data_IF_139309890129
#
_entry.id   IF_139309890129
#
_cell.length_a   1.000
_cell.length_b   1.000
_cell.length_c   1.000
_cell.angle_alpha   90.00
_cell.angle_beta   90.00
_cell.angle_gamma   90.00
#
_symmetry.space_group_name_H-M   'P 1'
#
loop_
_entity.id
_entity.type
_entity.pdbx_description
1 polymer ?
#
# COMPACT_ATOMS: atom_id res chain seq x y z
N UNK A 1 12.54 -4.34 -36.91
CA UNK A 1 11.13 -5.52 -36.77
C UNK A 1 10.06 -4.66 -36.42
N UNK A 2 9.00 -4.90 -37.38
CA UNK A 2 7.54 -4.07 -36.97
C UNK A 2 6.63 -5.35 -36.52
N UNK A 3 6.68 -5.22 -35.13
CA UNK A 3 6.10 -5.61 -33.87
C UNK A 3 4.54 -5.12 -34.55
N UNK A 4 3.96 -5.62 -35.67
CA UNK A 4 2.64 -5.90 -35.66
C UNK A 4 2.31 -5.93 -34.36
N UNK A 5 1.59 -5.13 -33.63
CA UNK A 5 0.91 -5.59 -32.18
C UNK A 5 -0.38 -5.80 -32.75
N UNK A 6 -0.12 -7.16 -32.79
CA UNK A 6 -2.05 -7.60 -33.09
C UNK A 6 -2.81 -7.05 -32.24
N UNK A 7 -3.53 -6.85 -32.76
CA UNK A 7 -4.52 -5.98 -31.82
C UNK A 7 -5.40 -6.45 -31.06
N UNK A 8 -5.29 -7.98 -30.59
CA UNK A 8 -5.54 -9.35 -29.91
C UNK A 8 -5.07 -10.06 -29.08
N UNK A 9 -5.36 -10.29 -28.40
CA UNK A 9 -4.54 -11.62 -27.15
C UNK A 9 -5.33 -12.93 -26.88
N UNK A 10 -4.84 -14.05 -27.06
CA UNK A 10 -5.07 -15.01 -27.01
C UNK A 10 -5.26 -15.59 -25.82
N UNK A 11 -6.68 -16.23 -24.90
CA UNK A 11 -7.02 -16.47 -24.37
C UNK A 11 -6.27 -17.65 -23.81
N UNK A 12 -5.32 -17.60 -22.38
CA UNK A 12 -5.19 -18.90 -21.85
C UNK A 12 -5.79 -20.29 -21.41
N UNK A 13 -6.74 -19.75 -20.85
CA UNK A 13 -7.73 -20.80 -20.56
C UNK A 13 -8.35 -21.32 -21.62
N UNK A 14 -9.15 -20.81 -22.62
CA UNK A 14 -9.92 -21.31 -23.74
C UNK A 14 -9.51 -21.01 -25.24
N UNK A 15 -8.22 -20.96 -24.98
CA UNK A 15 -7.85 -20.31 -26.36
C UNK A 15 -8.22 -19.37 -27.71
N UNK A 16 -9.36 -18.59 -27.37
CA UNK A 16 -9.97 -17.72 -28.13
C UNK A 16 -9.29 -16.57 -28.20
N UNK A 17 -9.19 -16.08 -29.81
CA UNK A 17 -8.80 -14.51 -29.64
C UNK A 17 -9.73 -13.68 -29.48
N UNK A 18 -9.29 -12.91 -28.09
CA UNK A 18 -10.08 -11.69 -27.74
C UNK A 18 -9.55 -10.08 -28.33
N UNK A 19 -9.93 -9.39 -28.41
CA UNK A 19 -9.73 -7.82 -29.14
C UNK A 19 -8.80 -7.24 -27.88
N UNK A 20 -7.76 -6.21 -28.65
CA UNK A 20 -6.98 -6.04 -27.63
C UNK A 20 -7.52 -5.06 -26.55
N UNK A 21 -9.01 -4.46 -26.71
CA UNK A 21 -9.61 -3.52 -25.79
C UNK A 21 -10.58 -4.14 -24.69
N UNK A 22 -10.65 -5.55 -25.09
CA UNK A 22 -11.64 -6.11 -24.09
C UNK A 22 -10.58 -6.69 -23.06
N UNK A 23 -10.53 -6.22 -21.92
CA UNK A 23 -10.26 -6.94 -20.69
C UNK A 23 -10.48 -8.24 -20.13
N UNK A 24 -11.70 -8.85 -20.56
CA UNK A 24 -11.90 -10.13 -20.31
C UNK A 24 -12.48 -10.92 -21.53
N UNK A 25 -12.31 -12.36 -21.74
CA UNK A 25 -12.39 -13.41 -22.56
C UNK A 25 -14.41 -13.26 -22.66
N UNK A 26 -14.02 -12.93 -24.20
CA UNK A 26 -16.24 -13.04 -24.75
C UNK A 26 -16.35 -14.69 -23.95
N UNK A 27 -15.87 -15.61 -24.60
CA UNK A 27 -16.08 -17.10 -24.06
C UNK A 27 -16.29 -17.53 -22.45
N UNK A 28 -15.01 -17.06 -21.74
CA UNK A 28 -15.57 -17.61 -20.55
C UNK A 28 -14.64 -16.65 -19.33
N UNK A 29 -14.86 -15.29 -19.77
CA UNK A 29 -14.66 -14.58 -18.67
C UNK A 29 -13.60 -13.88 -18.20
N UNK A 30 -12.22 -14.86 -18.35
CA UNK A 30 -10.98 -15.12 -18.03
C UNK A 30 -10.48 -13.89 -18.14
N UNK A 31 -9.74 -13.30 -17.36
CA UNK A 31 -9.21 -11.79 -17.16
C UNK A 31 -7.95 -11.78 -18.73
N UNK A 32 -7.79 -10.69 -19.34
CA UNK A 32 -6.54 -10.60 -20.40
C UNK A 32 -5.02 -10.34 -19.76
N UNK A 33 -4.30 -11.52 -19.99
CA UNK A 33 -3.16 -11.01 -19.58
C UNK A 33 -1.88 -9.72 -19.67
N UNK A 34 -3.27 -9.03 -20.37
CA UNK A 34 -2.12 -7.70 -20.92
C UNK A 34 -2.71 -6.41 -19.65
N UNK A 35 -3.55 -6.69 -18.91
CA UNK A 35 -4.35 -6.26 -17.61
C UNK A 35 -3.93 -6.66 -16.26
N UNK A 36 -3.81 -8.06 -16.42
CA UNK A 36 -2.86 -8.68 -15.57
C UNK A 36 -1.50 -7.81 -15.32
N UNK A 37 -0.95 -7.65 -16.47
CA UNK A 37 0.31 -7.06 -16.36
C UNK A 37 0.31 -5.61 -16.08
N UNK A 38 -0.61 -4.51 -16.09
CA UNK A 38 -0.78 -3.70 -15.74
C UNK A 38 -0.79 -3.19 -14.26
N UNK A 39 -1.52 -4.35 -13.86
CA UNK A 39 -1.16 -3.96 -12.12
C UNK A 39 0.10 -4.59 -11.83
N UNK A 40 0.74 -5.69 -12.50
CA UNK A 40 2.01 -6.09 -11.45
C UNK A 40 2.84 -4.88 -11.30
N UNK A 41 3.25 -3.70 -12.42
CA UNK A 41 3.39 -3.24 -12.62
C UNK A 41 4.02 -1.70 -10.83
N UNK A 42 2.39 -1.73 -10.71
CA UNK A 42 2.39 -0.36 -9.58
C UNK A 42 2.84 -1.04 -8.11
N UNK A 43 2.96 -2.67 -8.03
CA UNK A 43 3.45 -3.02 -7.12
C UNK A 43 5.26 -3.19 -6.39
N UNK A 44 5.71 -2.66 -7.76
CA UNK A 44 7.03 -3.09 -7.84
C UNK A 44 7.64 -1.73 -7.52
N UNK A 45 7.22 -0.69 -7.70
CA UNK A 45 7.51 0.52 -7.64
C UNK A 45 7.77 0.85 -6.29
N UNK A 46 7.30 0.30 -5.10
CA UNK A 46 7.06 0.91 -3.66
C UNK A 46 7.97 0.21 -2.84
N UNK A 47 8.88 -1.23 -3.35
CA UNK A 47 9.91 -1.79 -2.61
C UNK A 47 11.13 -1.79 -3.05
N UNK A 48 11.56 -0.51 -3.53
CA UNK A 48 12.85 -0.49 -3.67
C UNK A 48 13.11 1.11 -2.85
N UNK A 49 12.77 0.82 -1.59
CA UNK A 49 12.62 2.46 -0.59
C UNK A 49 13.33 1.95 0.75
N UNK A 50 13.59 0.64 1.51
CA UNK A 50 14.14 0.79 2.65
C UNK A 50 15.50 -0.72 2.44
N UNK A 51 16.00 -0.23 2.45
CA UNK A 51 18.09 -0.78 2.51
C UNK A 51 17.76 -0.53 4.21
N UNK A 52 17.98 -0.99 5.54
CA UNK A 52 18.19 -0.97 6.76
C UNK A 52 19.86 -1.37 6.43
N UNK A 53 20.66 -0.46 7.03
CA UNK A 53 21.95 -0.40 8.03
C UNK A 53 22.13 0.60 8.81
N UNK A 54 21.63 0.65 10.09
CA UNK A 54 22.33 1.08 11.04
C UNK A 54 22.16 0.55 12.44
N UNK A 55 23.44 0.14 12.77
CA UNK A 55 24.09 -0.49 14.09
C UNK A 55 23.51 -0.24 15.31
N UNK A 56 23.29 -0.33 15.99
CA UNK A 56 22.84 -0.09 17.37
C UNK A 56 24.13 0.65 18.05
N UNK A 57 24.01 2.06 18.86
CA UNK A 57 24.80 2.84 19.16
C UNK A 57 24.17 3.46 20.54
N UNK A 58 23.26 2.72 21.25
CA UNK A 58 23.03 3.24 22.64
C UNK A 58 23.90 4.66 23.29
N UNK A 59 24.03 5.76 22.97
CA UNK A 59 24.43 6.78 23.84
C UNK A 59 23.66 7.72 24.09
N UNK A 60 23.69 8.19 25.18
CA UNK A 60 23.04 8.91 26.67
C UNK A 60 23.12 10.59 25.57
N UNK A 61 22.75 11.25 25.69
CA UNK A 61 22.82 12.64 26.24
C UNK A 61 21.71 13.45 26.87
N UNK A 62 21.88 13.60 28.13
CA UNK A 62 20.66 14.32 28.77
C UNK A 62 21.08 15.77 28.45
N UNK A 63 20.21 16.18 29.02
CA UNK A 63 20.32 17.66 29.52
C UNK A 63 19.92 18.97 28.46
N UNK A 64 19.14 19.82 28.16
CA UNK A 64 18.32 20.81 29.12
C UNK A 64 17.31 21.37 28.35
N UNK A 65 16.22 21.05 29.20
CA UNK A 65 14.79 22.56 29.29
C UNK A 65 15.79 23.54 28.32
N UNK A 66 14.12 23.91 27.55
CA UNK A 66 14.21 25.08 27.48
C UNK A 66 12.35 25.79 27.37
N UNK A 67 12.26 26.48 28.50
CA UNK A 67 10.59 26.68 28.90
C UNK A 67 10.48 27.58 28.14
N UNK A 68 8.86 27.61 27.70
CA UNK A 68 7.91 28.75 27.19
C UNK A 68 8.05 29.39 26.13
N UNK A 69 6.90 29.05 25.43
CA UNK A 69 5.97 30.22 25.04
C UNK A 69 4.50 30.42 24.90
N UNK A 70 3.93 30.45 25.97
CA UNK A 70 2.55 29.79 26.25
C UNK A 70 2.09 31.27 25.10
N UNK A 71 0.93 30.70 23.77
CA UNK A 71 -0.01 31.60 23.27
C UNK A 71 -1.13 30.76 23.26
N UNK A 72 -2.05 31.20 24.75
CA UNK A 72 -3.24 30.16 24.80
C UNK A 72 -4.28 31.33 23.81
N UNK A 73 -4.99 30.74 22.90
CA UNK A 73 -6.64 31.05 22.47
C UNK A 73 -6.92 30.32 21.43
N UNK A 74 -7.70 30.13 20.97
CA UNK A 74 -9.27 30.37 21.30
C UNK A 74 -9.82 28.54 21.10
N UNK A 75 -10.76 28.56 21.77
CA UNK A 75 -11.64 27.42 21.85
C UNK A 75 -11.99 26.81 20.33
N UNK A 76 -11.78 25.70 19.85
CA UNK A 76 -12.76 25.16 18.64
C UNK A 76 -13.10 23.70 18.65
N UNK A 77 -13.91 23.44 19.46
CA UNK A 77 -14.76 22.02 18.88
C UNK A 77 -13.62 20.75 19.43
N UNK A 78 -14.35 20.07 20.36
CA UNK A 78 -14.37 18.69 20.56
C UNK A 78 -14.21 17.75 19.80
N UNK A 79 -13.16 16.51 19.48
CA UNK A 79 -13.53 15.46 19.15
C UNK A 79 -13.27 15.02 17.56
N UNK A 80 -12.91 16.04 16.65
CA UNK A 80 -12.08 15.31 15.19
C UNK A 80 -10.44 15.06 15.38
N UNK A 81 -10.81 13.89 16.14
CA UNK A 81 -9.29 13.01 15.71
C UNK A 81 -9.04 12.79 14.37
N UNK A 82 -7.72 13.19 13.57
CA UNK A 82 -7.33 13.08 12.25
C UNK A 82 -7.76 11.86 12.15
N UNK A 83 -8.30 11.46 11.05
CA UNK A 83 -8.89 10.56 10.31
C UNK A 83 -7.55 9.45 10.45
N UNK A 84 -6.50 9.56 9.93
CA UNK A 84 -5.60 8.88 9.93
C UNK A 84 -5.06 8.53 11.35
N UNK A 85 -5.10 9.13 12.36
CA UNK A 85 -4.21 8.87 13.86
C UNK A 85 -5.45 8.18 14.44
N UNK A 86 -7.18 7.93 13.84
CA UNK A 86 -7.52 7.33 14.50
C UNK A 86 -7.94 5.94 13.26
N UNK A 87 -7.68 5.72 12.08
CA UNK A 87 -6.88 4.71 11.13
C UNK A 87 -5.45 3.44 12.15
N UNK A 88 -4.89 4.65 12.58
CA UNK A 88 -3.55 4.15 13.03
C UNK A 88 -3.84 3.30 14.45
N UNK A 89 -4.42 3.82 15.17
CA UNK A 89 -5.04 3.48 16.46
C UNK A 89 -6.04 2.03 16.52
N UNK A 90 -7.05 1.96 15.33
CA UNK A 90 -7.74 0.75 15.05
C UNK A 90 -6.57 -0.36 14.48
N UNK A 91 -5.91 0.29 13.91
CA UNK A 91 -5.06 -1.12 13.00
C UNK A 91 -4.09 -1.42 14.26
N UNK A 92 -3.44 -0.75 15.00
CA UNK A 92 -2.71 -1.23 16.62
C UNK A 92 -3.68 -2.83 17.42
N UNK A 93 -4.98 -2.07 17.52
CA UNK A 93 -5.78 -2.84 18.13
C UNK A 93 -6.11 -4.35 17.32
N UNK A 94 -6.07 -4.27 16.46
CA UNK A 94 -6.22 -5.47 15.69
C UNK A 94 -5.03 -6.19 15.66
N UNK A 95 -3.66 -5.77 15.29
CA UNK A 95 -2.81 -6.48 15.47
C UNK A 95 -2.19 -6.77 16.92
N UNK A 96 -2.71 -6.30 18.06
CA UNK A 96 -2.17 -7.05 19.24
C UNK A 96 -3.58 -8.05 19.33
N UNK A 97 -4.37 -8.37 18.87
CA UNK A 97 -5.57 -9.31 19.49
C UNK A 97 -5.35 -10.30 18.23
N UNK A 98 -4.04 -10.63 17.29
CA UNK A 98 -3.96 -10.87 16.28
C UNK A 98 -2.88 -11.60 17.06
N UNK A 99 -1.56 -11.29 17.47
CA UNK A 99 -0.36 -11.56 18.21
C UNK A 99 -1.03 -12.44 19.50
N UNK A 100 -2.32 -12.27 20.33
CA UNK A 100 -2.19 -12.85 21.43
C UNK A 100 -3.52 -14.39 20.82
N UNK A 101 -3.61 -13.90 19.58
CA UNK A 101 -4.67 -15.44 19.44
C UNK A 101 -2.93 -16.61 18.24
N UNK A 102 -1.97 -15.74 18.28
CA UNK A 102 -1.05 -16.78 17.89
C UNK A 102 -0.04 -17.32 18.78
N UNK A 103 -0.54 -16.90 19.70
CA UNK A 103 0.08 -16.76 21.21
C UNK A 103 -0.14 -18.56 22.11
N UNK A 104 -1.56 -18.98 21.35
CA UNK A 104 -2.10 -19.40 22.40
C UNK A 104 -1.97 -21.02 21.57
#
# INVERSE_FOLDING_TARGET
MSVEENDSWTCPACTLKNELIVESCAACGSTSPLVLQSYAVEEQALAEGEGSTIDGRRSQRASLVSQGSDNATPRGDDDEMDPWTQAECEWAHVEARQDSRSRK
#
